data_IF_719317859918
#
_entry.id   IF_719317859918
#
_cell.length_a   1.000
_cell.length_b   1.000
_cell.length_c   1.000
_cell.angle_alpha   90.00
_cell.angle_beta   90.00
_cell.angle_gamma   90.00
#
_symmetry.space_group_name_H-M   'P 1'
#
loop_
_entity.id
_entity.type
_entity.pdbx_description
1 polymer ?
#
# COMPACT_ATOMS: atom_id res chain seq x y z
N UNK A 1 8.56 -10.70 -8.08
CA UNK A 1 8.13 -9.60 -7.16
C UNK A 1 8.58 -8.29 -7.93
N UNK A 2 7.67 -7.18 -8.30
CA UNK A 2 7.69 -6.06 -8.50
C UNK A 2 8.17 -5.10 -7.54
N UNK A 3 9.26 -4.58 -7.83
CA UNK A 3 9.90 -3.46 -7.13
C UNK A 3 8.75 -2.06 -7.32
N UNK A 4 8.02 -1.91 -8.27
CA UNK A 4 7.35 -0.78 -8.37
C UNK A 4 6.28 -0.94 -7.33
N UNK A 5 5.67 -1.41 -6.88
CA UNK A 5 4.71 -1.77 -5.64
C UNK A 5 4.74 -1.64 -4.36
N UNK A 6 6.16 -1.44 -3.99
CA UNK A 6 6.41 -1.88 -2.74
C UNK A 6 6.20 -0.54 -2.14
N UNK A 7 5.45 -0.74 -0.72
CA UNK A 7 5.86 1.08 -0.43
C UNK A 7 5.76 1.22 1.27
N UNK A 8 6.67 1.52 1.84
CA UNK A 8 6.91 1.93 3.25
C UNK A 8 5.65 2.90 4.07
N UNK A 9 4.69 2.43 4.97
CA UNK A 9 4.24 3.82 5.37
C UNK A 9 3.92 3.80 7.23
N UNK A 10 3.63 4.63 7.20
CA UNK A 10 3.07 4.72 9.06
C UNK A 10 1.33 4.26 9.14
N UNK A 11 1.90 2.68 10.43
CA UNK A 11 -0.02 2.59 10.63
C UNK A 11 -0.72 3.85 11.58
N UNK A 12 -1.84 4.08 11.26
CA UNK A 12 -2.28 5.07 11.86
C UNK A 12 -3.04 4.40 13.16
N UNK A 13 -2.27 3.96 14.05
CA UNK A 13 -3.03 3.25 15.30
C UNK A 13 -2.60 4.42 16.52
N UNK A 14 -3.22 4.32 17.52
CA UNK A 14 -3.11 4.99 18.77
C UNK A 14 -1.56 4.42 19.32
N UNK A 15 -0.59 5.72 19.99
CA UNK A 15 0.78 4.81 20.56
C UNK A 15 0.93 3.58 21.40
N UNK A 16 -0.42 3.51 22.41
CA UNK A 16 -0.74 2.55 23.40
C UNK A 16 -1.24 1.36 22.85
N UNK A 17 -1.33 1.05 21.65
CA UNK A 17 -1.79 0.59 20.77
C UNK A 17 -0.57 -0.05 19.97
N UNK A 18 0.64 0.10 20.03
CA UNK A 18 1.29 -0.60 19.33
C UNK A 18 2.11 -1.60 20.53
N UNK A 19 2.11 -2.85 20.43
CA UNK A 19 2.44 -4.14 20.65
C UNK A 19 3.22 -4.97 20.11
N UNK A 20 4.00 -6.08 20.38
CA UNK A 20 4.20 -7.24 19.75
C UNK A 20 3.35 -7.88 19.19
N UNK A 21 2.18 -7.99 19.59
CA UNK A 21 1.04 -8.56 19.43
C UNK A 21 0.51 -8.11 17.73
N UNK A 22 0.35 -6.90 18.12
CA UNK A 22 -0.27 -6.23 16.53
C UNK A 22 0.69 -6.65 15.90
N UNK A 23 1.84 -6.84 15.60
CA UNK A 23 3.10 -6.49 15.00
C UNK A 23 3.26 -8.11 14.20
N UNK A 24 2.69 -8.89 15.57
CA UNK A 24 2.38 -10.49 14.86
C UNK A 24 1.44 -10.70 13.67
N UNK A 25 0.41 -9.93 14.35
CA UNK A 25 -0.74 -10.28 13.63
C UNK A 25 -0.59 -9.48 11.88
N UNK A 26 0.50 -8.24 12.44
CA UNK A 26 0.06 -7.70 10.96
C UNK A 26 1.63 -8.38 9.62
N UNK A 27 2.42 -9.14 10.43
CA UNK A 27 3.63 -9.94 9.52
C UNK A 27 2.91 -11.21 9.17
N UNK A 28 1.24 -11.52 9.88
CA UNK A 28 0.82 -12.44 9.18
C UNK A 28 -0.43 -12.72 8.26
N UNK A 29 0.14 -11.00 7.85
CA UNK A 29 -0.66 -10.91 6.50
C UNK A 29 -0.24 -10.51 5.06
N UNK A 30 -0.95 -11.48 4.14
CA UNK A 30 -0.66 -11.36 2.47
C UNK A 30 0.01 -10.61 2.15
N UNK A 31 1.16 -10.22 1.73
CA UNK A 31 1.12 -9.17 1.06
C UNK A 31 2.62 -8.06 2.02
N UNK A 32 2.63 -8.14 3.09
CA UNK A 32 3.34 -7.30 4.44
C UNK A 32 4.93 -8.16 3.70
N UNK A 33 5.59 -7.15 4.04
CA UNK A 33 7.34 -7.54 3.92
C UNK A 33 8.08 -7.41 5.46
N UNK A 34 7.59 -5.90 6.29
CA UNK A 34 8.04 -6.07 7.00
C UNK A 34 7.25 -4.91 7.65
N UNK A 35 7.83 -5.52 9.28
CA UNK A 35 6.78 -5.33 10.37
C UNK A 35 7.48 -4.08 11.41
N UNK A 36 7.76 -2.74 11.42
CA UNK A 36 9.05 -2.09 12.44
C UNK A 36 8.42 -1.33 13.31
N UNK A 37 8.87 -1.24 14.86
CA UNK A 37 8.58 -0.59 15.93
C UNK A 37 9.81 0.29 16.08
N UNK A 38 9.16 1.45 16.01
CA UNK A 38 9.79 2.67 16.28
C UNK A 38 9.22 3.96 17.36
N UNK A 39 8.98 4.93 16.57
CA UNK A 39 8.03 6.23 17.29
C UNK A 39 7.15 6.16 17.11
N UNK A 40 6.70 4.91 16.16
CA UNK A 40 4.89 4.70 15.97
C UNK A 40 5.78 3.06 15.22
N UNK A 41 4.32 2.64 14.17
CA UNK A 41 4.60 1.26 13.76
C UNK A 41 4.26 1.24 12.51
N UNK A 42 5.54 0.99 11.57
CA UNK A 42 5.36 1.62 10.08
C UNK A 42 5.63 0.01 9.45
N UNK A 43 4.66 -0.16 8.37
CA UNK A 43 4.46 -1.35 7.70
C UNK A 43 4.91 -0.81 6.38
N UNK A 44 5.77 -2.09 5.86
CA UNK A 44 6.49 -2.06 4.25
C UNK A 44 5.90 -3.23 3.73
N UNK A 45 4.75 -3.16 2.78
CA UNK A 45 3.99 -4.41 1.64
C UNK A 45 4.08 -3.86 0.30
N UNK A 46 3.60 -4.75 -0.50
CA UNK A 46 2.86 -4.63 -1.81
C UNK A 46 1.56 -4.30 -2.03
N UNK A 47 1.72 -2.89 -2.42
CA UNK A 47 0.49 -2.19 -2.89
C UNK A 47 -0.59 -3.28 -4.13
N UNK A 48 0.20 -3.91 -4.91
CA UNK A 48 -0.07 -5.20 -5.46
C UNK A 48 -1.09 -6.01 -5.09
N UNK A 49 -0.46 -6.62 -4.22
CA UNK A 49 -1.62 -7.10 -3.20
C UNK A 49 -2.21 -7.13 -2.20
N UNK A 50 -1.72 -5.82 -1.06
CA UNK A 50 -2.58 -5.47 0.08
C UNK A 50 -2.71 -3.92 0.09
N UNK A 51 -3.62 -3.45 0.52
CA UNK A 51 -3.75 -2.31 0.40
C UNK A 51 -4.32 -1.60 2.18
N UNK A 52 -3.49 -0.18 2.31
CA UNK A 52 -3.69 0.14 3.24
C UNK A 52 -4.96 0.32 4.57
N UNK A 53 -6.01 0.18 4.08
CA UNK A 53 -7.25 0.08 4.82
C UNK A 53 -7.31 -1.66 5.20
N UNK A 54 -6.88 -2.60 4.46
CA UNK A 54 -6.98 -3.71 4.49
C UNK A 54 -5.99 -4.03 5.87
N UNK A 55 -4.97 -3.71 6.06
CA UNK A 55 -4.30 -3.31 7.20
C UNK A 55 -4.29 -2.67 8.03
N UNK A 56 -5.21 -1.72 8.45
CA UNK A 56 -5.78 -1.03 9.02
C UNK A 56 -7.38 -1.63 9.85
N UNK A 57 -7.72 -2.82 9.10
CA UNK A 57 -8.81 -4.09 9.35
C UNK A 57 -8.19 -4.82 10.04
N UNK A 58 -7.22 -5.64 9.49
CA UNK A 58 -5.81 -6.12 10.29
C UNK A 58 -6.09 -5.79 11.79
N UNK A 59 -5.08 -4.92 11.67
CA UNK A 59 -4.82 -4.12 13.45
C UNK A 59 -5.92 -4.01 14.11
N UNK A 60 -7.32 -3.33 13.72
CA UNK A 60 -7.95 -3.29 14.43
C UNK A 60 -8.59 -4.34 14.92
N UNK A 61 -9.04 -5.34 13.72
CA UNK A 61 -9.15 -7.15 14.40
C UNK A 61 -8.02 -7.54 15.36
N UNK A 62 -6.65 -6.60 15.40
CA UNK A 62 -5.59 -7.79 16.05
C UNK A 62 -5.84 -6.30 17.66
N UNK A 63 -6.98 -5.97 18.26
CA UNK A 63 -7.13 -4.92 18.75
C UNK A 63 -6.83 -3.99 19.38
N UNK A 64 -6.11 -3.21 17.88
CA UNK A 64 -5.41 -2.06 18.13
C UNK A 64 -6.40 -0.79 18.11
N UNK A 65 -6.53 0.76 18.59
CA UNK A 65 -7.43 1.10 18.55
C UNK A 65 -6.96 2.23 17.69
N UNK A 66 -7.43 2.96 16.84
CA UNK A 66 -7.10 3.49 15.27
C UNK A 66 -6.65 5.17 15.76
N UNK A 67 -6.09 5.60 15.60
CA UNK A 67 -5.51 7.33 15.71
C UNK A 67 -6.83 7.78 15.30
N UNK A 68 -7.01 9.07 16.09
CA UNK A 68 -8.34 9.65 16.07
C UNK A 68 -8.06 11.31 15.18
N UNK A 69 -9.03 11.67 14.96
CA UNK A 69 -9.15 13.05 14.27
C UNK A 69 -9.59 13.22 12.81
N UNK A 70 -9.39 13.81 12.37
CA UNK A 70 -10.04 14.25 10.50
C UNK A 70 -9.12 13.82 9.68
N UNK A 71 -7.57 14.57 10.53
CA UNK A 71 -6.51 14.04 9.77
C UNK A 71 -5.78 12.95 9.86
N UNK A 72 -6.47 12.16 10.48
CA UNK A 72 -5.99 10.94 10.76
C UNK A 72 -6.79 9.79 8.97
N UNK A 73 -8.11 10.16 9.23
CA UNK A 73 -9.24 9.63 8.63
C UNK A 73 -8.72 10.41 7.59
N UNK A 74 -8.45 11.29 7.18
CA UNK A 74 -8.13 11.93 5.77
C UNK A 74 -6.93 11.54 5.07
N UNK A 75 -6.14 11.02 5.96
CA UNK A 75 -4.43 10.25 5.41
C UNK A 75 -4.78 8.98 5.65
N UNK A 76 -5.63 8.38 5.99
CA UNK A 76 -6.04 6.66 5.75
C UNK A 76 -6.52 6.31 4.50
N UNK A 77 -7.57 7.42 4.14
CA UNK A 77 -8.39 7.92 3.07
C UNK A 77 -7.26 7.66 1.75
N UNK A 78 -6.24 8.75 1.91
CA UNK A 78 -5.22 9.14 1.14
C UNK A 78 -4.43 7.93 1.00
N UNK A 79 -4.04 7.39 1.66
CA UNK A 79 -2.85 5.79 1.60
C UNK A 79 -3.76 5.04 0.83
N UNK A 80 -4.86 4.57 1.15
CA UNK A 80 -6.11 3.84 0.33
C UNK A 80 -6.34 4.14 -1.14
N UNK A 81 -6.41 5.88 -1.86
CA UNK A 81 -6.30 5.76 -2.89
C UNK A 81 -5.21 5.73 -3.50
N UNK A 82 -3.89 5.97 -2.64
CA UNK A 82 -2.34 5.96 -3.57
C UNK A 82 -2.01 4.37 -4.19
N UNK A 83 -2.84 3.18 -2.95
CA UNK A 83 -2.57 1.83 -3.54
C UNK A 83 -3.42 1.63 -4.48
N UNK A 84 -4.44 1.90 -4.38
CA UNK A 84 -5.39 1.71 -5.84
C UNK A 84 -4.61 2.59 -7.12
N UNK A 85 -4.05 3.22 -6.73
CA UNK A 85 -3.64 3.89 -7.86
C UNK A 85 -2.19 3.24 -8.14
N UNK A 86 -0.84 2.56 -7.39
CA UNK A 86 -0.38 2.04 -7.86
C UNK A 86 -0.70 0.47 -8.10
N UNK A 87 -1.70 -0.32 -7.49
CA UNK A 87 -2.50 -1.35 -8.05
C UNK A 87 -3.22 -1.09 -9.61
N UNK A 88 -3.39 -0.18 -9.76
CA UNK A 88 -4.25 0.01 -10.68
C UNK A 88 -2.82 0.35 -12.53
N UNK A 89 -1.99 1.11 -12.00
CA UNK A 89 -0.50 1.15 -12.45
C UNK A 89 -0.10 -0.25 -12.94
N UNK A 90 0.46 -0.94 -11.78
CA UNK A 90 0.94 -2.04 -12.32
C UNK A 90 0.12 -3.25 -12.76
N UNK A 91 -1.41 -2.98 -13.09
CA UNK A 91 -1.84 -4.03 -14.16
C UNK A 91 -2.15 -3.05 -15.29
N UNK A 92 -1.67 -2.18 -15.63
CA UNK A 92 -1.93 -1.13 -16.96
C UNK A 92 -0.79 -1.85 -17.76
N UNK A 93 -1.01 -2.85 -18.66
CA UNK A 93 0.20 -2.72 -20.14
C UNK A 93 1.02 -2.28 -20.59
N UNK A 94 0.23 -0.73 -21.06
CA UNK A 94 0.81 0.03 -21.80
C UNK A 94 0.05 1.69 -21.11
N UNK A 95 1.20 2.41 -20.63
CA UNK A 95 -0.06 3.79 -20.20
C UNK A 95 -0.12 4.24 -21.17
N UNK A 96 -1.47 5.11 -20.84
CA UNK A 96 -2.53 6.11 -21.98
C UNK A 96 -1.26 6.79 -22.35
N UNK A 97 -0.15 6.68 -23.09
CA UNK A 97 0.45 7.63 -23.47
C UNK A 97 0.34 8.23 -25.68
N UNK A 98 -0.19 9.03 -25.93
CA UNK A 98 -0.85 9.53 -27.05
C UNK A 98 0.05 9.41 -28.12
N UNK A 99 1.79 8.69 -28.06
CA UNK A 99 2.74 8.20 -28.85
C UNK A 99 3.48 7.19 -28.05
N UNK A 100 3.00 5.62 -27.82
CA UNK A 100 3.73 4.59 -27.57
C UNK A 100 4.68 4.08 -28.65
N UNK A 101 5.90 4.82 -28.35
CA UNK A 101 6.91 4.46 -29.91
C UNK A 101 7.09 3.00 -29.98
N UNK A 102 6.93 1.48 -29.40
CA UNK A 102 7.16 0.74 -29.94
C UNK A 102 5.33 0.38 -30.23
N UNK A 103 4.35 1.44 -30.47
CA UNK A 103 3.10 0.85 -31.36
C UNK A 103 3.49 1.37 -32.85
N UNK A 104 4.55 2.76 -32.68
CA UNK A 104 4.48 3.70 -33.63
C UNK A 104 5.52 2.96 -34.64
N UNK A 105 6.51 2.20 -34.27
CA UNK A 105 7.98 2.00 -34.72
C UNK A 105 6.88 0.47 -34.97
N UNK A 106 5.88 -0.29 -34.72
CA UNK A 106 5.15 -1.33 -35.17
C UNK A 106 4.64 -1.29 -36.57
N UNK A 107 3.75 0.03 -36.16
CA UNK A 107 2.85 0.38 -37.67
C UNK A 107 3.79 0.62 -38.80
N UNK A 108 4.94 1.62 -38.25
CA UNK A 108 6.10 1.83 -39.67
C UNK A 108 6.34 0.53 -40.48
N UNK A 109 7.07 -0.09 -39.59
CA UNK A 109 7.56 -1.32 -40.51
C UNK A 109 6.58 -2.47 -41.42
N UNK A 110 4.91 -2.21 -41.42
CA UNK A 110 4.05 -2.96 -42.15
C UNK A 110 4.01 -1.74 -42.98
N UNK A 111 4.44 -0.59 -43.42
CA UNK A 111 4.50 0.01 -44.63
C UNK A 111 5.79 0.10 -45.46
#
# INVERSE_FOLDING_TARGET
MSEATRVSRPLLVAAEAVSDRLRAALEGVEGVEAVRIGAGLEVTYDAARVDYPTLMAAAEAAGAAAARGWLARLRRAWYGYLDGNLRANARAKAGPCCSNPTEILAQRRRR
#
